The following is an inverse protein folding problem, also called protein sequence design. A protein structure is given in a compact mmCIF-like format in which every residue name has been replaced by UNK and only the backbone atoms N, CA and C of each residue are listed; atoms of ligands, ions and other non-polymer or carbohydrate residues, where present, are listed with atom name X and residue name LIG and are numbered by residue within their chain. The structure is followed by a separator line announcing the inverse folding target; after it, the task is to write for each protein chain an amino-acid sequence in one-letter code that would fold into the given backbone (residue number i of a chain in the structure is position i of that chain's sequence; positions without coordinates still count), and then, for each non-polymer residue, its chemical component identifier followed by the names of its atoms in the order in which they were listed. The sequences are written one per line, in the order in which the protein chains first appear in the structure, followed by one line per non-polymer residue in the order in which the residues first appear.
data_IF_360487427965
#
_entry.id   IF_360487427965
#
_cell.length_a   1.000
_cell.length_b   1.000
_cell.length_c   1.000
_cell.angle_alpha   90.00
_cell.angle_beta   90.00
_cell.angle_gamma   90.00
#
_symmetry.space_group_name_H-M   'P 1'
#
loop_
_entity.id
_entity.type
_entity.pdbx_description
1 polymer ?
#
# COMPACT_ATOMS: atom_id res chain seq x y z
N UNK A 1 -0.53 17.71 -0.75
CA UNK A 1 -0.76 16.84 -0.11
C UNK A 1 -2.39 15.90 -0.11
N UNK A 2 -2.82 15.35 -0.55
CA UNK A 2 -4.65 15.24 -0.82
C UNK A 2 -4.52 13.53 0.21
N UNK A 3 -5.83 13.19 0.90
CA UNK A 3 -6.09 12.41 1.75
C UNK A 3 -6.84 10.92 0.48
N UNK A 4 -5.95 9.83 -0.06
CA UNK A 4 -6.47 9.14 -0.50
C UNK A 4 -7.59 8.66 -0.25
N UNK A 5 -7.68 7.58 1.09
CA UNK A 5 -8.59 6.71 1.64
C UNK A 5 -8.09 7.03 2.57
N UNK A 6 -9.08 7.19 4.08
CA UNK A 6 -9.31 6.63 5.43
C UNK A 6 -9.67 5.91 5.58
N UNK A 7 -9.09 4.81 6.34
CA UNK A 7 -9.02 3.24 6.98
C UNK A 7 -9.09 2.24 5.42
N UNK A 8 -7.91 2.72 5.42
CA UNK A 8 -7.88 1.20 3.92
C UNK A 8 -7.65 -0.09 4.71
N UNK A 9 -7.61 -1.40 4.18
CA UNK A 9 -8.22 -3.23 4.94
C UNK A 9 -7.55 -3.18 3.54
N UNK A 10 -7.46 -4.77 4.17
CA UNK A 10 -6.44 -5.43 2.84
C UNK A 10 -7.42 -5.87 1.91
N UNK A 11 -7.00 -6.00 0.46
CA UNK A 11 -8.06 -6.40 -0.31
C UNK A 11 -8.59 -4.87 -1.03
N UNK A 12 -8.50 -4.01 -0.11
CA UNK A 12 -9.20 -2.46 -0.66
C UNK A 12 -8.68 -2.33 -2.12
N UNK A 13 -9.55 -1.95 -3.24
CA UNK A 13 -9.62 -1.28 -4.43
C UNK A 13 -9.30 0.38 -4.40
N UNK A 14 -8.10 0.62 -4.54
CA UNK A 14 -7.84 2.18 -4.70
C UNK A 14 -7.39 2.19 -6.36
N UNK A 15 -8.14 3.08 -6.97
CA UNK A 15 -7.34 4.06 -8.10
C UNK A 15 -6.74 4.91 -7.93
N UNK A 16 -5.48 4.78 -8.52
CA UNK A 16 -4.51 5.95 -8.23
C UNK A 16 -2.95 5.76 -9.16
N UNK A 17 -2.66 6.94 -9.59
CA UNK A 17 -1.27 6.90 -10.73
C UNK A 17 -0.48 7.01 -9.93
N UNK A 18 0.72 7.44 -10.50
CA UNK A 18 1.75 7.34 -10.26
C UNK A 18 1.97 8.27 -8.78
N UNK A 19 2.21 8.34 -7.14
CA UNK A 19 2.32 8.24 -6.22
C UNK A 19 3.51 8.76 -5.21
N UNK A 20 3.43 10.21 -5.42
CA UNK A 20 4.14 11.06 -4.55
C UNK A 20 3.78 11.50 -3.20
N UNK A 21 4.87 11.79 -2.41
CA UNK A 21 4.68 12.48 -0.83
C UNK A 21 3.87 11.28 -0.07
N UNK A 22 3.99 9.85 -0.52
CA UNK A 22 3.38 8.98 0.65
C UNK A 22 3.36 8.98 2.17
N UNK A 23 2.40 9.01 3.03
CA UNK A 23 2.37 9.02 4.51
C UNK A 23 1.23 7.56 4.15
N UNK A 24 1.47 6.82 5.38
CA UNK A 24 0.69 5.88 6.31
C UNK A 24 0.48 6.64 7.89
N UNK A 25 -0.51 6.86 7.88
CA UNK A 25 -0.90 6.91 9.75
C UNK A 25 -1.81 5.89 10.23
N UNK A 26 -1.67 5.27 11.50
CA UNK A 26 -1.88 4.16 12.11
C UNK A 26 -2.80 4.52 13.59
N UNK A 27 -3.37 5.75 13.50
CA UNK A 27 -4.06 6.12 15.12
C UNK A 27 -5.28 5.45 15.03
N UNK A 28 -6.17 5.30 14.45
CA UNK A 28 -7.70 4.81 14.76
C UNK A 28 -7.83 3.63 13.51
N UNK A 29 -6.35 3.16 12.61
CA UNK A 29 -6.80 2.73 11.30
C UNK A 29 -6.00 2.77 10.43
N UNK A 30 -5.39 1.97 9.51
CA UNK A 30 -4.40 2.79 8.94
C UNK A 30 -5.23 3.69 7.76
N UNK A 31 -4.34 4.91 7.40
CA UNK A 31 -4.58 5.68 6.58
C UNK A 31 -3.53 6.23 5.61
N UNK A 32 -4.22 6.03 4.36
CA UNK A 32 -3.32 6.22 2.90
C UNK A 32 -3.47 8.33 2.56
N UNK A 33 -2.28 8.78 2.65
CA UNK A 33 -2.17 10.38 2.39
C UNK A 33 -1.19 10.08 1.26
N UNK A 34 -1.69 10.53 0.43
CA UNK A 34 -0.42 10.51 -1.10
C UNK A 34 -1.02 11.91 -2.01
N UNK A 35 -0.40 12.40 -2.85
CA UNK A 35 -0.58 13.04 -4.21
C UNK A 35 -0.38 11.58 -5.42
N UNK A 36 -1.61 11.57 -5.82
CA UNK A 36 -1.61 11.00 -7.66
C UNK A 36 -1.28 11.27 -8.18
N UNK A 37 -0.59 11.21 -9.27
CA UNK A 37 -0.43 11.69 -10.77
C UNK A 37 -0.57 11.21 -11.84
N UNK A 38 -0.77 11.68 -13.10
CA UNK A 38 -0.32 10.94 -14.67
C UNK A 38 -2.16 9.99 -14.74
N UNK A 39 -1.22 9.05 -15.35
CA UNK A 39 -2.73 7.83 -15.24
C UNK A 39 -2.70 7.07 -14.86
N UNK A 40 -4.38 7.01 -13.93
CA UNK A 40 -4.97 6.18 -12.73
C UNK A 40 -5.31 4.88 -13.35
N UNK A 41 -5.05 3.89 -12.41
CA UNK A 41 -5.14 2.85 -12.58
C UNK A 41 -5.67 1.89 -11.28
N UNK A 42 -6.26 0.94 -11.04
CA UNK A 42 -7.02 0.28 -10.22
C UNK A 42 -5.77 -0.71 -9.50
N UNK A 43 -5.42 -0.25 -8.23
CA UNK A 43 -4.65 -1.57 -7.43
C UNK A 43 -5.33 -2.19 -6.21
N UNK A 44 -5.22 -2.87 -5.74
CA UNK A 44 -5.49 -3.94 -4.85
C UNK A 44 -4.09 -3.91 -3.65
N UNK A 45 -4.94 -3.36 -2.53
CA UNK A 45 -4.10 -2.78 -1.07
C UNK A 45 -3.83 -4.41 -0.27
N UNK A 46 -2.28 -4.36 -0.60
CA UNK A 46 -2.20 -5.84 0.40
C UNK A 46 -1.15 -5.14 1.51
N UNK A 47 -0.88 -6.22 2.32
CA UNK A 47 0.18 -6.19 3.67
C UNK A 47 1.01 -7.24 3.45
N UNK A 48 2.23 -6.94 4.29
CA UNK A 48 2.80 -8.15 4.87
C UNK A 48 3.53 -7.96 5.95
N UNK A 49 3.19 -8.78 6.83
CA UNK A 49 3.09 -8.62 8.21
C UNK A 49 4.84 -9.21 8.78
N UNK A 50 5.82 -8.62 9.40
CA UNK A 50 6.91 -9.39 9.98
C UNK A 50 7.93 -8.93 8.47
N UNK A 51 7.63 -8.03 7.54
CA UNK A 51 8.99 -7.94 6.33
C UNK A 51 10.00 -7.89 6.77
N UNK A 52 11.07 -8.86 6.24
CA UNK A 52 11.94 -8.48 6.88
C UNK A 52 12.82 -6.86 6.36
N UNK A 53 13.74 -6.46 7.26
CA UNK A 53 14.60 -5.34 7.09
C UNK A 53 15.11 -5.28 5.58
N UNK A 54 14.74 -4.47 4.60
CA UNK A 54 14.47 -4.31 3.54
C UNK A 54 15.12 -5.27 2.42
N UNK A 55 15.84 -6.11 2.61
CA UNK A 55 16.48 -7.05 1.51
C UNK A 55 15.98 -8.38 1.05
N UNK A 56 14.81 -8.91 1.38
CA UNK A 56 14.49 -9.97 0.96
C UNK A 56 12.84 -10.01 0.52
N UNK A 57 12.11 -8.35 0.46
CA UNK A 57 10.74 -8.45 0.02
C UNK A 57 10.65 -8.96 -1.55
N UNK A 58 10.24 -10.36 -1.90
CA UNK A 58 9.30 -10.72 -3.04
C UNK A 58 8.56 -10.10 -3.52
N UNK A 59 8.43 -8.74 -4.10
CA UNK A 59 7.32 -8.35 -4.73
C UNK A 59 7.08 -8.52 -5.72
N UNK A 60 5.63 -8.43 -6.32
CA UNK A 60 5.78 -8.74 -8.30
C UNK A 60 6.76 -7.28 -8.57
N UNK A 61 6.84 -6.88 -9.90
CA UNK A 61 7.58 -6.11 -10.13
C UNK A 61 6.58 -4.32 -10.26
N UNK A 62 5.26 -4.70 -10.72
CA UNK A 62 3.98 -3.64 -10.69
C UNK A 62 3.97 -3.52 -9.46
N UNK A 63 4.46 -3.90 -8.45
CA UNK A 63 3.92 -3.27 -6.88
C UNK A 63 4.54 -2.26 -6.84
N UNK A 64 3.42 -1.41 -5.84
CA UNK A 64 3.89 0.51 -5.59
C UNK A 64 3.94 0.16 -3.87
N UNK A 65 5.20 0.14 -3.53
CA UNK A 65 5.49 0.45 -2.16
C UNK A 65 4.80 1.46 -1.71
N UNK A 66 3.90 1.60 -0.89
CA UNK A 66 3.39 2.39 0.17
C UNK A 66 4.17 2.75 1.72
N UNK A 67 4.53 1.91 1.72
CA UNK A 67 5.34 2.39 3.11
C UNK A 67 5.19 1.08 4.46
N UNK A 68 5.97 1.54 5.49
CA UNK A 68 5.49 0.69 6.87
C UNK A 68 5.20 1.42 7.44
N UNK A 69 4.06 1.10 8.51
CA UNK A 69 3.10 0.67 9.62
C UNK A 69 3.30 -0.18 11.02
N UNK A 70 4.17 0.59 11.57
CA UNK A 70 4.48 0.23 13.02
C UNK A 70 3.25 -0.23 13.53
N UNK A 71 2.99 -1.08 14.12
CA UNK A 71 1.65 -2.01 14.79
C UNK A 71 2.52 -1.36 16.54
N UNK A 72 0.94 -1.28 17.35
CA UNK A 72 0.68 -0.57 18.66
C UNK A 72 1.82 -1.61 19.29
N UNK A 73 2.83 -2.11 19.79
CA UNK A 73 3.23 -2.63 20.85
C UNK A 73 4.15 -4.09 19.99
N UNK A 74 4.71 -4.42 19.02
CA UNK A 74 5.27 -5.19 18.11
C UNK A 74 6.51 -4.48 17.61
N UNK A 75 7.47 -5.29 17.55
CA UNK A 75 8.99 -4.50 17.00
C UNK A 75 8.58 -4.86 15.36
N UNK A 76 8.01 -5.75 14.76
CA UNK A 76 7.13 -6.46 13.57
C UNK A 76 6.45 -4.53 12.60
N UNK A 77 7.27 -4.43 11.55
CA UNK A 77 6.61 -3.42 11.04
C UNK A 77 5.72 -4.11 9.91
N UNK A 78 4.46 -3.53 9.38
CA UNK A 78 3.57 -4.23 8.12
C UNK A 78 4.02 -3.00 6.79
N UNK A 79 4.51 -4.04 6.27
CA UNK A 79 4.71 -3.11 5.01
C UNK A 79 2.85 -3.23 4.03
N UNK A 80 2.67 -2.42 3.38
CA UNK A 80 1.38 -1.87 3.11
C UNK A 80 2.20 -1.60 1.31
N UNK A 81 1.68 -2.42 0.01
CA UNK A 81 1.95 -2.35 -0.91
C UNK A 81 0.33 -2.44 -1.70
N UNK A 82 0.66 -1.88 -3.20
CA UNK A 82 -0.64 -1.76 -4.37
C UNK A 82 -0.39 -2.86 -4.94
N UNK A 83 -1.03 -3.84 -5.39
CA UNK A 83 -0.65 -4.23 -6.93
C UNK A 83 -1.63 -4.04 -8.12
N UNK A 84 -1.71 -4.02 -9.19
CA UNK A 84 -2.60 -3.75 -10.37
C UNK A 84 -3.52 -4.77 -10.23
N UNK A 85 -4.69 -4.29 -9.68
CA UNK A 85 -5.93 -5.10 -10.11
C UNK A 85 -5.93 -6.35 -11.29
N UNK A 86 -5.51 -5.60 -12.56
CA UNK A 86 -5.00 -7.01 -13.31
C UNK A 86 -4.10 -8.19 -13.61
N UNK A 87 -2.84 -7.79 -12.24
CA UNK A 87 -2.31 -8.69 -11.82
C UNK A 87 -2.46 -9.43 -11.13
N UNK A 88 -3.86 -8.73 -9.64
CA UNK A 88 -4.13 -9.68 -8.91
C UNK A 88 -5.16 -10.97 -9.13
N UNK A 89 -5.81 -10.29 -9.71
CA UNK A 89 -7.17 -11.12 -9.93
C UNK A 89 -6.57 -11.52 -11.73
N UNK A 90 -5.67 -11.73 -11.97
CA UNK A 90 -5.33 -12.32 -13.36
C UNK A 90 -6.34 -13.19 -14.09
N UNK A 91 -6.37 -12.49 -15.55
CA UNK A 91 -7.37 -13.13 -16.70
C UNK A 91 -7.91 -14.34 -16.38
N UNK A 92 -9.16 -14.10 -15.80
CA UNK A 92 -10.60 -14.95 -15.80
C UNK A 92 -11.75 -14.61 -16.70
#
# INVERSE_FOLDING_TARGET
MRVIKTGIEVGDVLKFGELSHIKLDSGHGTSLRAISHGEEQEYVLLTEPNAPEKDELDLHDDSVVLGFVSGQGVMSETLWYGIPRSVYGGDE
#
